data_IF_139270713312
#
_entry.id   IF_139270713312
#
_cell.length_a   1.000
_cell.length_b   1.000
_cell.length_c   1.000
_cell.angle_alpha   90.00
_cell.angle_beta   90.00
_cell.angle_gamma   90.00
#
_symmetry.space_group_name_H-M   'P 1'
#
loop_
_entity.id
_entity.type
_entity.pdbx_description
1 polymer ?
#
# COMPACT_ATOMS: atom_id res chain seq x y z
N UNK A 1 -17.28 -19.92 19.79
CA UNK A 1 -16.77 -19.71 20.87
C UNK A 1 -15.42 -19.41 21.21
N UNK A 2 -14.32 -19.48 20.40
CA UNK A 2 -13.01 -19.28 20.46
C UNK A 2 -12.81 -18.12 20.53
N UNK A 3 -13.69 -16.73 20.85
CA UNK A 3 -12.68 -15.40 20.77
C UNK A 3 -12.18 -15.06 22.24
N UNK A 4 -12.96 -15.58 23.08
CA UNK A 4 -12.26 -15.29 25.10
C UNK A 4 -10.83 -15.37 24.63
N UNK A 5 -10.53 -16.90 24.00
CA UNK A 5 -9.31 -17.49 24.42
C UNK A 5 -8.23 -16.49 23.64
N UNK A 6 -8.37 -15.91 22.64
CA UNK A 6 -7.50 -15.26 21.80
C UNK A 6 -7.00 -13.89 22.60
N UNK A 7 -8.34 -13.33 22.76
CA UNK A 7 -8.23 -11.57 23.60
C UNK A 7 -7.19 -11.80 25.29
N UNK A 8 -7.99 -12.99 25.68
CA UNK A 8 -7.01 -13.35 27.04
C UNK A 8 -5.74 -13.86 26.59
N UNK A 9 -4.98 -14.39 25.69
CA UNK A 9 -3.93 -14.90 25.76
C UNK A 9 -2.90 -13.61 24.71
N UNK A 10 -3.57 -12.84 24.01
CA UNK A 10 -2.79 -11.25 23.60
C UNK A 10 -2.56 -10.45 24.94
N UNK A 11 -3.90 -10.17 25.75
CA UNK A 11 -3.36 -9.38 27.21
C UNK A 11 -2.46 -10.37 27.55
N UNK A 12 -2.42 -10.98 27.90
CA UNK A 12 -1.08 -12.14 28.97
C UNK A 12 0.19 -11.83 27.85
N UNK A 13 0.35 -11.99 26.84
CA UNK A 13 1.48 -11.27 26.17
C UNK A 13 2.36 -9.98 26.05
N UNK A 14 1.05 -9.24 26.18
CA UNK A 14 1.12 -7.55 26.14
C UNK A 14 1.84 -7.35 27.91
N UNK A 15 1.29 -8.40 28.94
CA UNK A 15 1.75 -7.89 30.14
C UNK A 15 3.51 -8.63 29.92
N UNK A 16 3.81 -9.44 29.77
CA UNK A 16 5.31 -9.92 29.47
C UNK A 16 6.44 -9.32 27.94
N UNK A 17 5.63 -8.67 26.84
CA UNK A 17 6.13 -8.02 25.87
C UNK A 17 5.15 -6.99 25.43
N UNK A 18 5.25 -5.67 25.51
CA UNK A 18 4.46 -4.52 25.08
C UNK A 18 4.80 -4.22 23.78
N UNK A 19 5.82 -4.84 22.54
CA UNK A 19 6.28 -3.99 22.17
C UNK A 19 5.72 -3.84 20.39
N UNK A 20 4.33 -4.68 20.96
CA UNK A 20 3.57 -4.80 19.67
C UNK A 20 2.50 -4.51 20.19
N UNK A 21 1.40 -3.75 19.47
CA UNK A 21 0.11 -3.45 19.64
C UNK A 21 -0.89 -4.78 19.55
N UNK A 22 -2.08 -4.89 20.14
CA UNK A 22 -2.74 -5.84 20.04
C UNK A 22 -3.48 -5.92 18.90
N UNK A 23 -3.33 -5.04 17.51
CA UNK A 23 -3.82 -5.21 16.23
C UNK A 23 -2.31 -5.87 15.77
N UNK A 24 -1.55 -5.82 16.04
CA UNK A 24 -0.85 -6.55 15.04
C UNK A 24 -1.12 -7.97 15.16
N UNK A 25 -1.48 -8.43 16.14
CA UNK A 25 -1.34 -9.87 16.65
C UNK A 25 -2.58 -10.16 16.28
N UNK A 26 -3.54 -9.51 16.19
CA UNK A 26 -5.13 -10.18 15.12
C UNK A 26 -5.03 -9.59 13.65
N UNK A 27 -4.19 -9.19 13.47
CA UNK A 27 -3.61 -8.66 11.73
C UNK A 27 -3.12 -9.99 11.36
N UNK A 28 -1.62 -10.43 11.99
CA UNK A 28 -0.78 -11.91 11.89
C UNK A 28 -2.20 -13.45 11.86
N UNK A 29 -2.63 -12.91 12.67
CA UNK A 29 -4.12 -14.49 12.77
C UNK A 29 -4.59 -14.26 11.43
N UNK A 30 -5.08 -13.13 10.91
CA UNK A 30 -6.20 -13.00 9.77
C UNK A 30 -4.83 -13.02 8.56
N UNK A 31 -3.87 -12.74 8.31
CA UNK A 31 -3.04 -12.78 7.46
C UNK A 31 -2.15 -14.41 7.18
N UNK A 32 -2.75 -15.18 8.19
CA UNK A 32 -2.10 -16.49 8.34
C UNK A 32 -3.52 -17.01 7.64
N UNK A 33 -4.44 -16.83 7.85
CA UNK A 33 -5.88 -17.25 7.58
C UNK A 33 -6.00 -17.10 5.64
N UNK A 34 -5.73 -15.33 5.09
CA UNK A 34 -5.67 -15.27 4.29
C UNK A 34 -4.80 -15.82 3.53
N UNK A 35 -3.26 -16.16 3.95
CA UNK A 35 -2.15 -16.94 3.65
C UNK A 35 -2.65 -18.40 2.83
N UNK A 36 -3.60 -19.54 4.09
CA UNK A 36 -3.90 -20.85 3.61
C UNK A 36 -5.27 -20.75 2.70
N UNK A 37 -5.81 -19.62 2.93
CA UNK A 37 -7.05 -19.41 2.01
C UNK A 37 -5.91 -19.43 0.40
N UNK A 38 -5.20 -18.73 0.20
CA UNK A 38 -4.32 -18.48 -0.79
C UNK A 38 -4.20 -19.87 -1.61
N UNK A 39 -3.41 -20.66 -0.47
CA UNK A 39 -2.49 -21.83 -0.89
C UNK A 39 -3.63 -22.82 -1.07
N UNK A 40 -4.59 -23.32 -0.29
CA UNK A 40 -5.49 -23.67 -1.16
C UNK A 40 -6.74 -23.50 -2.31
N UNK A 41 -5.96 -22.48 -2.71
CA UNK A 41 -6.80 -22.19 -4.05
C UNK A 41 -6.03 -22.20 -5.22
N UNK A 42 -4.58 -22.02 -4.93
CA UNK A 42 -3.48 -22.51 -5.68
C UNK A 42 -2.72 -24.34 -6.08
N UNK A 43 -2.76 -24.47 -4.95
CA UNK A 43 -2.35 -25.75 -4.50
C UNK A 43 -3.74 -27.30 -4.12
N UNK A 44 -4.72 -27.12 -3.60
CA UNK A 44 -5.66 -27.93 -3.49
C UNK A 44 -5.51 -27.52 -2.06
N UNK A 45 -6.59 -29.18 -1.90
CA UNK A 45 -6.88 -29.13 -0.56
C UNK A 45 -5.95 -29.77 0.60
N UNK A 46 -5.07 -29.82 0.25
CA UNK A 46 -4.05 -30.37 1.16
C UNK A 46 -4.06 -29.80 2.29
N UNK A 47 -4.00 -30.06 3.57
CA UNK A 47 -3.39 -30.00 5.19
C UNK A 47 -2.14 -29.29 4.98
N UNK A 48 -1.29 -28.29 4.40
CA UNK A 48 -0.04 -27.93 4.52
C UNK A 48 -0.27 -26.91 6.01
N UNK A 49 1.21 -26.92 6.20
CA UNK A 49 1.97 -25.93 7.23
C UNK A 49 2.51 -24.74 6.29
N UNK A 50 2.13 -23.63 6.80
CA UNK A 50 2.83 -22.40 5.65
C UNK A 50 4.17 -21.94 6.60
N UNK A 51 5.12 -22.15 5.86
CA UNK A 51 6.54 -22.04 5.91
C UNK A 51 6.96 -20.53 6.33
N UNK A 52 7.71 -19.92 7.29
CA UNK A 52 8.30 -18.82 7.65
C UNK A 52 8.54 -17.45 6.00
N UNK A 53 8.74 -17.36 5.15
CA UNK A 53 8.61 -16.93 3.63
C UNK A 53 7.27 -17.07 3.10
N UNK A 54 6.56 -18.12 3.15
CA UNK A 54 5.52 -18.45 2.45
C UNK A 54 4.04 -17.19 3.45
N UNK A 55 4.27 -17.42 4.52
CA UNK A 55 3.57 -17.02 5.20
C UNK A 55 3.71 -15.47 5.20
N UNK A 56 4.93 -14.85 5.36
CA UNK A 56 5.59 -12.99 5.06
C UNK A 56 5.12 -12.63 3.92
N UNK A 57 5.30 -13.63 2.44
CA UNK A 57 4.68 -13.28 1.40
C UNK A 57 3.00 -12.85 1.43
N UNK A 58 2.14 -13.73 1.95
CA UNK A 58 1.10 -13.79 2.38
C UNK A 58 0.65 -12.50 3.12
N UNK A 59 1.54 -12.22 4.35
CA UNK A 59 1.54 -10.80 4.97
C UNK A 59 1.53 -9.53 4.16
N UNK A 60 2.42 -9.65 3.13
CA UNK A 60 2.62 -8.75 2.37
C UNK A 60 1.61 -8.46 1.75
N UNK A 61 0.70 -9.02 0.85
CA UNK A 61 -0.32 -9.30 -0.22
C UNK A 61 -1.49 -9.16 0.84
N UNK A 62 -1.60 -9.39 1.66
CA UNK A 62 -2.63 -9.17 2.97
C UNK A 62 -2.49 -7.78 3.07
N UNK A 63 -1.09 -7.12 3.50
CA UNK A 63 -1.20 -5.37 3.81
C UNK A 63 -1.81 -5.06 2.64
N UNK A 64 -1.01 -5.29 1.45
CA UNK A 64 -1.13 -4.68 0.46
C UNK A 64 -2.87 -4.27 0.06
N UNK A 65 -3.95 -5.52 0.02
CA UNK A 65 -5.10 -5.75 -0.25
C UNK A 65 -5.94 -4.80 0.64
N UNK A 66 -5.56 -4.79 2.29
CA UNK A 66 -6.47 -3.88 3.09
C UNK A 66 -6.18 -2.18 3.32
N UNK A 67 -4.85 -1.95 2.92
CA UNK A 67 -4.36 -1.27 3.46
C UNK A 67 -3.51 -0.51 2.18
N UNK A 68 -3.23 -1.05 1.19
CA UNK A 68 -2.27 -0.49 -0.14
C UNK A 68 -1.12 0.53 0.42
N UNK A 69 -0.95 1.67 -0.16
CA UNK A 69 0.02 2.31 0.20
C UNK A 69 0.37 2.49 1.73
N UNK A 70 -0.99 2.66 2.22
CA UNK A 70 -0.84 3.18 4.09
C UNK A 70 -0.20 1.78 5.09
N UNK A 71 0.18 0.57 4.09
CA UNK A 71 0.51 -0.50 5.11
C UNK A 71 1.41 -0.22 5.79
N UNK A 72 2.64 0.72 5.15
CA UNK A 72 3.90 0.63 6.15
C UNK A 72 3.84 1.79 7.16
N UNK A 73 2.61 2.65 7.01
CA UNK A 73 2.79 3.66 8.31
C UNK A 73 1.60 2.63 9.42
N UNK A 74 0.32 1.77 8.77
CA UNK A 74 0.00 0.80 9.77
C UNK A 74 0.54 -0.31 10.59
N UNK A 75 1.80 -0.79 10.18
CA UNK A 75 2.47 -1.52 10.60
C UNK A 75 3.44 -0.85 11.81
N UNK A 76 4.21 0.10 11.36
CA UNK A 76 4.89 0.91 12.42
C UNK A 76 4.04 1.55 12.92
N UNK A 77 3.16 2.03 13.33
CA UNK A 77 1.60 2.45 14.68
C UNK A 77 1.85 1.01 15.42
N UNK A 78 2.00 -0.18 14.66
CA UNK A 78 1.54 -1.35 15.61
C UNK A 78 3.24 -1.89 16.07
N UNK A 79 3.97 -1.21 16.06
CA UNK A 79 5.32 -1.65 16.13
C UNK A 79 5.98 -2.50 15.46
N UNK A 80 5.38 -2.96 14.16
CA UNK A 80 5.66 -3.73 13.10
C UNK A 80 6.58 -2.66 12.04
N UNK A 81 7.93 -3.28 12.20
CA UNK A 81 8.93 -2.26 11.08
C UNK A 81 9.53 -3.41 9.95
N UNK A 82 9.73 -4.74 10.80
CA UNK A 82 10.27 -5.36 9.87
C UNK A 82 9.85 -6.90 9.66
N UNK A 83 10.25 -7.65 8.85
CA UNK A 83 9.38 -9.17 8.64
C UNK A 83 9.81 -9.61 10.10
N UNK A 84 11.02 -9.69 10.94
CA UNK A 84 11.44 -10.70 11.88
C UNK A 84 10.22 -10.11 13.24
N UNK A 85 9.95 -8.77 12.90
CA UNK A 85 8.42 -8.82 13.88
C UNK A 85 7.27 -9.43 13.56
N UNK A 86 7.15 -9.54 12.88
CA UNK A 86 5.83 -11.29 12.18
C UNK A 86 6.84 -11.79 12.88
N UNK A 87 7.90 -12.17 12.97
CA UNK A 87 8.20 -13.67 13.39
C UNK A 87 8.04 -13.62 14.61
N UNK A 88 8.18 -12.49 15.44
CA UNK A 88 8.32 -12.32 17.18
C UNK A 88 6.87 -12.83 17.16
N UNK A 89 5.77 -12.00 16.62
CA UNK A 89 4.26 -12.24 16.90
C UNK A 89 4.14 -13.38 16.72
N UNK A 90 4.29 -14.03 15.95
CA UNK A 90 3.84 -15.77 15.51
C UNK A 90 4.18 -16.60 16.60
N UNK A 91 5.98 -16.43 16.86
CA UNK A 91 6.32 -17.01 18.10
C UNK A 91 5.71 -17.34 19.17
N UNK A 92 5.36 -15.36 19.35
CA UNK A 92 4.70 -15.33 20.87
C UNK A 92 2.94 -16.01 20.83
N UNK A 93 2.75 -15.91 19.84
CA UNK A 93 1.05 -16.75 19.49
C UNK A 93 1.03 -18.66 19.81
N UNK A 94 2.35 -18.93 18.93
CA UNK A 94 2.52 -19.93 19.73
C UNK A 94 3.03 -20.58 20.66
N UNK A 95 3.46 -19.98 21.67
CA UNK A 95 4.03 -20.13 22.71
C UNK A 95 2.39 -20.19 23.69
N UNK A 96 1.46 -19.26 23.36
CA UNK A 96 0.50 -19.26 23.94
C UNK A 96 -0.57 -20.53 23.39
N UNK A 97 0.11 -21.19 22.31
CA UNK A 97 -0.87 -22.05 22.10
C UNK A 97 -2.46 -21.42 21.31
N UNK A 98 -2.15 -20.70 21.03
CA UNK A 98 -3.29 -20.00 19.88
C UNK A 98 -2.56 -20.55 18.40
N UNK A 99 -1.53 -20.50 18.19
CA UNK A 99 -1.19 -20.85 16.66
C UNK A 99 -0.61 -22.25 16.66
N UNK A 100 -0.68 -23.08 15.97
CA UNK A 100 -0.07 -24.47 15.96
C UNK A 100 1.68 -24.50 15.99
N UNK A 101 1.80 -25.24 16.94
CA UNK A 101 3.62 -25.09 16.32
C UNK A 101 4.38 -26.33 15.41
N UNK A 102 4.63 -25.51 14.59
CA UNK A 102 5.61 -26.40 13.43
C UNK A 102 7.04 -26.38 13.86
N UNK A 103 7.64 -27.83 13.77
CA UNK A 103 8.79 -28.14 14.51
C UNK A 103 9.87 -27.71 13.75
N UNK A 104 9.73 -27.20 12.60
CA UNK A 104 10.87 -26.40 11.72
C UNK A 104 10.93 -24.67 11.53
N UNK A 105 9.72 -24.17 11.90
CA UNK A 105 9.90 -22.62 12.34
C UNK A 105 10.60 -22.04 13.45
N UNK A 106 11.70 -21.65 12.63
CA UNK A 106 12.80 -20.38 13.03
C UNK A 106 12.40 -19.64 13.28
N UNK A 107 12.65 -18.43 14.08
CA UNK A 107 12.85 -16.99 13.78
C UNK A 107 13.53 -16.67 12.30
N UNK A 108 14.90 -17.31 12.42
CA UNK A 108 15.76 -17.18 11.00
C UNK A 108 15.15 -16.95 9.41
N UNK A 109 13.43 -18.02 9.46
CA UNK A 109 12.75 -17.94 8.49
C UNK A 109 11.81 -16.67 8.50
N UNK A 110 11.98 -15.99 9.27
CA UNK A 110 11.71 -14.47 9.02
C UNK A 110 12.68 -13.92 8.76
N UNK A 111 14.01 -13.98 8.05
CA UNK A 111 14.68 -12.86 7.96
C UNK A 111 14.06 -11.91 6.78
N UNK A 112 14.75 -10.53 6.60
CA UNK A 112 14.47 -10.20 6.43
C UNK A 112 14.03 -10.10 4.37
N UNK A 113 13.10 -11.14 4.27
CA UNK A 113 13.39 -11.50 2.30
C UNK A 113 12.57 -10.40 1.55
N UNK A 114 11.60 -9.11 2.28
CA UNK A 114 11.77 -7.70 1.32
C UNK A 114 11.64 -6.38 2.76
N UNK A 115 11.98 -5.75 2.31
CA UNK A 115 11.79 -4.50 2.60
C UNK A 115 10.48 -4.03 2.62
N UNK A 116 9.38 -2.98 3.98
CA UNK A 116 8.54 -2.44 3.89
C UNK A 116 8.37 -1.48 2.48
N UNK A 117 9.68 -0.67 2.80
CA UNK A 117 9.64 -0.04 1.53
C UNK A 117 9.69 -0.40 -0.39
N UNK A 118 9.88 -1.53 -0.08
CA UNK A 118 10.52 -2.44 -1.17
C UNK A 118 8.80 -3.01 -1.21
N UNK A 119 7.94 -3.33 -0.57
CA UNK A 119 6.75 -3.58 -0.54
C UNK A 119 5.50 -2.94 -0.68
N UNK A 120 5.87 -1.77 -0.05
CA UNK A 120 4.54 -0.65 0.13
C UNK A 120 4.83 0.46 -0.22
N UNK A 121 5.55 1.05 -0.62
CA UNK A 121 6.05 2.36 -1.25
C UNK A 121 6.62 2.16 -2.53
N UNK A 122 7.77 1.38 -3.36
CA UNK A 122 7.79 1.68 -4.19
C UNK A 122 7.16 1.18 -5.61
N UNK A 123 6.30 0.17 -4.90
CA UNK A 123 4.63 0.65 -6.30
C UNK A 123 4.13 1.31 -6.52
N UNK A 124 4.23 2.06 -5.51
CA UNK A 124 3.05 3.57 -5.21
C UNK A 124 3.98 5.01 -5.95
N UNK A 125 5.01 4.71 -6.36
CA UNK A 125 5.98 6.12 -6.41
C UNK A 125 5.48 6.19 -8.16
N UNK A 126 4.96 7.14 -8.36
CA UNK A 126 5.12 7.91 -9.61
C UNK A 126 6.38 7.24 -10.78
N UNK A 127 6.08 7.00 -11.67
CA UNK A 127 7.27 7.09 -12.81
C UNK A 127 7.52 8.49 -12.85
N UNK A 128 9.06 8.82 -12.78
CA UNK A 128 9.74 9.66 -13.02
C UNK A 128 9.02 10.66 -14.32
N UNK A 129 8.43 11.85 -14.09
CA UNK A 129 8.05 12.44 -15.43
C UNK A 129 9.14 12.45 -16.32
N UNK A 130 8.92 11.88 -17.71
CA UNK A 130 10.13 11.84 -18.63
C UNK A 130 9.69 13.12 -19.32
N UNK A 131 11.00 13.64 -19.43
CA UNK A 131 11.46 15.33 -18.96
C UNK A 131 10.71 15.68 -20.52
N UNK A 132 9.64 16.13 -20.20
CA UNK A 132 8.72 16.49 -21.30
C UNK A 132 9.35 16.87 -22.40
N UNK A 133 8.59 16.65 -23.44
CA UNK A 133 8.49 17.09 -24.99
C UNK A 133 8.33 18.30 -25.18
N UNK A 134 9.29 19.32 -25.78
CA UNK A 134 9.65 20.56 -26.04
C UNK A 134 8.28 20.86 -26.37
N UNK A 135 7.52 21.67 -25.60
CA UNK A 135 6.26 22.02 -26.19
C UNK A 135 6.62 23.55 -27.55
N UNK A 136 6.18 23.28 -28.87
CA UNK A 136 6.98 23.95 -29.74
C UNK A 136 6.15 25.78 -29.19
N UNK A 137 7.17 26.29 -29.38
CA UNK A 137 7.07 27.81 -28.86
C UNK A 137 5.65 28.54 -29.52
N UNK A 138 4.81 28.75 -28.86
CA UNK A 138 3.91 29.67 -29.73
C UNK A 138 4.15 30.76 -30.43
N UNK A 139 4.15 30.33 -31.88
CA UNK A 139 3.55 31.59 -33.21
C UNK A 139 3.11 32.75 -32.65
N UNK A 140 4.10 33.91 -32.11
CA UNK A 140 3.34 35.21 -32.26
C UNK A 140 2.22 35.31 -33.45
N UNK A 141 0.60 34.78 -32.95
CA UNK A 141 -0.33 35.77 -33.63
C UNK A 141 0.42 37.17 -34.77
N UNK A 142 0.61 37.19 -35.83
CA UNK A 142 1.08 38.29 -36.78
C UNK A 142 0.05 39.39 -37.24
N UNK A 143 0.11 40.52 -36.48
CA UNK A 143 -0.80 41.58 -36.47
C UNK A 143 -1.38 41.44 -38.13
N UNK A 144 -2.90 41.84 -38.30
CA UNK A 144 -3.62 42.09 -39.66
C UNK A 144 -3.43 43.43 -39.42
N UNK A 145 -3.12 44.24 -40.54
CA UNK A 145 -3.13 45.78 -40.52
C UNK A 145 -5.08 46.35 -41.09
N UNK A 146 -5.16 47.08 -39.99
CA UNK A 146 -6.95 47.55 -40.12
C UNK A 146 -7.11 48.28 -41.45
N UNK A 147 -7.74 47.77 -42.30
CA UNK A 147 -8.50 48.65 -43.77
C UNK A 147 -9.50 49.70 -43.46
N UNK A 148 -9.35 50.61 -43.98
CA UNK A 148 -10.67 51.75 -43.46
C UNK A 148 -12.35 51.26 -44.15
N UNK A 149 -12.67 51.83 -43.05
CA UNK A 149 -14.22 51.88 -43.51
C UNK A 149 -14.88 53.00 -44.54
N UNK A 150 -14.99 53.03 -45.82
CA UNK A 150 -15.75 54.38 -46.42
C UNK A 150 -17.10 54.07 -46.13
N UNK A 151 -17.69 54.57 -45.48
CA UNK A 151 -19.20 55.20 -45.08
C UNK A 151 -19.39 56.67 -46.23
N UNK A 152 -20.20 56.38 -47.03
CA UNK A 152 -21.01 57.61 -48.08
C UNK A 152 -21.95 57.86 -47.10
N UNK A 153 -22.73 59.03 -48.10
CA UNK A 153 -22.64 59.77 -49.05
C UNK A 153 -22.09 61.71 -48.46
N UNK A 154 -22.42 62.25 -49.43
CA UNK A 154 -21.83 63.61 -49.75
C UNK A 154 -23.66 64.28 -49.68
N UNK A 155 -23.89 65.51 -48.60
CA UNK A 155 -24.72 66.42 -48.45
C UNK A 155 -24.10 67.86 -48.79
N UNK A 156 -23.72 68.62 -49.66
CA UNK A 156 -23.74 70.16 -49.27
C UNK A 156 -24.91 70.25 -50.31
N UNK A 157 -25.86 71.22 -49.98
CA UNK A 157 -26.13 72.61 -49.70
C UNK A 157 -25.49 73.32 -50.90
N UNK A 158 -26.87 74.20 -51.83
CA UNK A 158 -26.98 75.52 -51.97
C UNK A 158 -25.98 76.48 -52.02
N UNK A 159 -25.52 77.23 -53.63
CA UNK A 159 -26.81 78.12 -53.44
C UNK A 159 -26.24 79.70 -53.71
N UNK A 160 -25.65 80.27 -54.70
CA UNK A 160 -25.89 81.84 -54.54
C UNK A 160 -24.21 81.76 -55.27
N UNK A 161 -24.78 82.74 -56.36
CA UNK A 161 -24.91 83.68 -57.45
C UNK A 161 -25.02 83.89 -58.41
#
# INVERSE_FOLDING_TARGET
MQKNNFDQAVAEILQSDPRFDVQAYRFVREGLDFTLKLHKRAHGAAPRHVTGPELLEGLRQYTLKEFGPMGKMVLNEWGVARCEDFGAIVFNLVQRGILGKSENDKLEDFSEIFTFDEAFVQPFLPEKPSPRAKRPARSSRSRLPQAADPSLPNAAAEGAE
#
